data_IF_750949049197
#
_entry.id   IF_750949049197
#
_cell.length_a   1.000
_cell.length_b   1.000
_cell.length_c   1.000
_cell.angle_alpha   90.00
_cell.angle_beta   90.00
_cell.angle_gamma   90.00
#
_symmetry.space_group_name_H-M   'P 1'
#
loop_
_entity.id
_entity.type
_entity.pdbx_description
1 polymer ?
#
# COMPACT_ATOMS: atom_id res chain seq x y z
N UNK A 1 8.01 -9.24 -5.02
CA UNK A 1 7.73 -9.59 -4.16
C UNK A 1 5.54 -9.08 -3.78
N UNK A 2 5.10 -9.90 -4.50
CA UNK A 2 4.11 -9.55 -4.76
C UNK A 2 3.01 -9.03 -3.51
N UNK A 3 2.45 -8.19 -2.50
CA UNK A 3 1.32 -8.05 -1.86
C UNK A 3 0.41 -7.27 -2.18
N UNK A 4 -0.84 -7.58 -1.62
CA UNK A 4 -1.68 -7.12 -2.65
C UNK A 4 -2.71 -7.34 -1.64
N UNK A 5 -3.67 -6.61 -0.67
CA UNK A 5 -4.20 -5.99 0.03
C UNK A 5 -5.91 -5.30 -0.34
N UNK A 6 -6.26 -6.18 -0.11
CA UNK A 6 -8.08 -4.72 -0.70
C UNK A 6 -8.82 -4.89 1.21
N UNK A 7 -8.62 -3.68 1.28
CA UNK A 7 -9.31 -3.43 2.83
C UNK A 7 -10.71 -2.56 1.99
N UNK A 8 -11.60 -2.79 3.19
CA UNK A 8 -12.53 -1.24 3.25
C UNK A 8 -12.38 -0.26 3.69
N UNK A 9 -12.66 1.14 3.10
CA UNK A 9 -12.55 2.14 4.01
C UNK A 9 -13.31 2.41 5.33
N UNK A 10 -13.95 1.78 5.99
CA UNK A 10 -14.34 1.59 7.02
C UNK A 10 -13.11 1.40 7.83
N UNK A 11 -12.29 0.66 7.68
CA UNK A 11 -10.74 -0.12 8.20
C UNK A 11 -10.10 0.66 8.11
N UNK A 12 -9.81 1.58 7.15
CA UNK A 12 -8.62 2.67 6.92
C UNK A 12 -8.97 3.65 7.45
N UNK A 13 -9.31 4.04 8.91
CA UNK A 13 -8.94 5.16 9.23
C UNK A 13 -6.89 5.70 9.79
N UNK A 14 -7.06 6.91 9.60
CA UNK A 14 -5.59 7.78 9.83
C UNK A 14 -5.10 6.76 10.93
N UNK A 15 -3.93 6.65 10.68
CA UNK A 15 -2.67 6.00 11.93
C UNK A 15 -2.77 4.17 11.31
N UNK A 16 -3.53 3.84 11.15
CA UNK A 16 -3.54 2.50 10.70
C UNK A 16 -3.40 2.05 9.61
N UNK A 17 -2.16 0.52 9.71
CA UNK A 17 -1.43 -0.31 8.85
C UNK A 17 -2.23 -1.43 8.08
N UNK A 18 -2.24 -0.63 7.03
CA UNK A 18 -3.30 -1.18 5.95
C UNK A 18 -2.77 -2.77 5.59
N UNK A 19 -1.18 -2.88 5.74
CA UNK A 19 -1.04 -4.47 5.76
C UNK A 19 -1.13 -5.12 7.02
N UNK A 20 -1.54 -4.97 8.30
CA UNK A 20 -1.95 -5.75 9.20
C UNK A 20 -2.18 -7.08 9.31
N UNK A 21 -3.35 -7.17 8.38
CA UNK A 21 -3.50 -8.86 7.68
C UNK A 21 -2.80 -9.65 6.62
N UNK A 22 -2.45 -8.73 6.11
CA UNK A 22 -0.88 -9.36 5.03
C UNK A 22 -0.06 -10.37 5.52
N UNK A 23 -0.22 -11.58 5.37
CA UNK A 23 0.43 -12.74 6.01
C UNK A 23 2.22 -12.23 5.56
N UNK A 24 2.43 -11.96 4.01
CA UNK A 24 3.66 -11.38 4.17
C UNK A 24 4.28 -9.98 4.09
N UNK A 25 3.36 -9.30 5.19
CA UNK A 25 3.86 -7.95 5.87
C UNK A 25 4.96 -8.09 6.89
N UNK A 26 4.84 -9.98 7.24
CA UNK A 26 6.33 -10.39 7.83
C UNK A 26 6.74 -11.34 6.88
N UNK A 27 8.17 -11.61 6.78
CA UNK A 27 8.19 -12.92 6.09
C UNK A 27 9.81 -13.50 6.44
N UNK A 28 9.88 -14.49 6.57
CA UNK A 28 11.43 -15.14 6.50
C UNK A 28 12.51 -15.01 4.87
N UNK A 29 11.72 -14.56 4.81
CA UNK A 29 12.57 -14.86 3.08
C UNK A 29 12.96 -13.15 3.07
N UNK A 30 13.80 -13.02 1.95
CA UNK A 30 14.34 -12.28 1.47
C UNK A 30 13.39 -11.59 0.18
N UNK A 31 13.12 -10.08 0.71
CA UNK A 31 12.01 -9.71 -0.55
C UNK A 31 13.06 -7.60 -1.01
N UNK A 32 12.32 -7.93 -2.35
CA UNK A 32 12.99 -6.51 -2.88
C UNK A 32 11.49 -5.86 -3.29
N UNK A 33 11.90 -4.49 -2.64
CA UNK A 33 10.30 -3.62 -3.23
C UNK A 33 11.05 -2.81 -4.14
N UNK A 34 9.94 -2.84 -5.38
CA UNK A 34 10.28 -2.81 -7.14
C UNK A 34 9.17 -1.51 -7.28
N UNK A 35 8.10 -1.44 -6.92
CA UNK A 35 7.00 -0.86 -7.21
C UNK A 35 5.83 -0.63 -6.04
N UNK A 36 5.11 0.52 -6.04
CA UNK A 36 3.73 0.32 -4.80
C UNK A 36 2.73 0.99 -5.91
N UNK A 37 1.96 0.94 -5.45
CA UNK A 37 0.33 1.08 -6.40
C UNK A 37 -0.66 1.22 -5.13
N UNK A 38 -1.27 2.14 -5.70
CA UNK A 38 -2.77 2.72 -4.49
C UNK A 38 -3.71 2.76 -5.22
N UNK A 39 -4.83 2.00 -5.20
CA UNK A 39 -6.03 2.41 -5.96
C UNK A 39 -7.64 2.59 -5.05
N UNK A 40 -8.16 2.99 -5.72
CA UNK A 40 -9.57 2.89 -5.13
C UNK A 40 -9.48 4.33 -4.34
N UNK A 41 -10.71 4.28 -3.14
CA UNK A 41 -11.13 5.33 -2.59
C UNK A 41 -12.38 6.19 -3.34
N UNK A 42 -12.46 7.18 -2.92
CA UNK A 42 -13.53 8.18 -3.66
C UNK A 42 -13.39 8.68 -5.25
N UNK A 43 -12.00 9.47 -5.05
CA UNK A 43 -11.24 10.03 -5.71
C UNK A 43 -10.39 10.33 -5.94
N UNK A 44 -9.59 10.94 -6.51
CA UNK A 44 -8.04 10.65 -7.30
C UNK A 44 -7.42 11.75 -6.25
N UNK A 45 -6.10 11.17 -5.52
CA UNK A 45 -5.65 12.02 -4.19
C UNK A 45 -6.13 12.27 -3.35
N UNK A 46 -7.30 11.38 -3.38
CA UNK A 46 -8.40 11.43 -1.71
C UNK A 46 -7.64 10.63 -0.91
N UNK A 47 -6.61 9.96 -0.88
CA UNK A 47 -6.17 9.18 0.28
C UNK A 47 -4.84 8.84 0.02
N UNK A 48 -3.87 8.67 0.79
CA UNK A 48 -2.45 8.61 1.10
C UNK A 48 -2.12 7.56 2.14
N UNK A 49 -0.82 7.10 1.68
CA UNK A 49 -0.39 6.17 2.47
C UNK A 49 1.22 6.29 2.78
N UNK A 50 1.85 6.17 3.80
CA UNK A 50 3.11 6.44 4.30
C UNK A 50 3.69 4.82 4.40
N UNK A 51 4.59 4.78 3.46
CA UNK A 51 5.71 3.21 3.86
C UNK A 51 6.56 3.35 4.28
N UNK A 52 7.02 2.41 4.98
CA UNK A 52 8.05 1.92 6.06
C UNK A 52 8.50 0.51 6.04
N UNK A 53 9.92 0.74 5.60
CA UNK A 53 10.68 -0.87 6.07
C UNK A 53 11.14 -0.87 7.58
N UNK A 54 10.44 -1.46 8.54
CA UNK A 54 11.04 -1.44 9.84
C UNK A 54 10.81 0.12 10.21
N UNK A 55 11.78 1.09 10.72
CA UNK A 55 11.85 2.48 10.75
C UNK A 55 12.37 3.14 9.55
N UNK A 56 12.39 2.14 8.50
CA UNK A 56 13.02 2.98 7.47
C UNK A 56 12.10 3.72 6.38
N UNK A 57 11.68 5.08 6.42
CA UNK A 57 11.04 5.31 5.49
C UNK A 57 11.39 5.58 4.01
N UNK A 58 10.26 4.96 3.33
CA UNK A 58 10.34 4.67 1.89
C UNK A 58 9.61 5.84 1.09
N UNK A 59 8.41 6.25 1.41
CA UNK A 59 7.80 7.70 0.77
C UNK A 59 6.00 7.36 1.06
N UNK A 60 5.79 8.73 0.79
CA UNK A 60 4.37 8.84 0.76
C UNK A 60 3.92 8.72 -1.01
N UNK A 61 2.45 7.79 -0.91
CA UNK A 61 1.76 7.30 -2.03
C UNK A 61 0.36 7.54 -2.13
N UNK A 62 0.03 8.33 -2.87
CA UNK A 62 -1.54 8.72 -3.14
C UNK A 62 -2.33 7.87 -3.98
N UNK A 63 -3.54 8.01 -3.88
CA UNK A 63 -4.28 6.72 -5.30
C UNK A 63 -4.37 7.42 -6.61
N UNK A 64 -3.74 6.94 -7.33
CA UNK A 64 -4.06 6.99 -8.51
C UNK A 64 -4.96 7.38 -9.41
N UNK A 65 -6.58 6.19 -8.98
CA UNK A 65 -7.49 6.05 -9.08
C UNK A 65 -8.23 5.90 -8.46
N UNK A 66 -9.82 6.32 -8.48
CA UNK A 66 -10.72 6.63 -7.65
C UNK A 66 -12.43 5.71 -8.30
N UNK A 67 -12.67 5.44 -7.29
CA UNK A 67 -14.42 4.68 -7.93
C UNK A 67 -14.13 3.30 -6.66
N UNK A 68 -15.60 3.02 -6.72
CA UNK A 68 -15.65 1.32 -6.43
C UNK A 68 -15.71 0.23 -7.35
N UNK A 69 -15.39 0.83 -8.78
CA UNK A 69 -15.05 -0.39 -9.25
C UNK A 69 -13.79 -0.29 -10.06
N UNK A 70 -12.47 0.22 -8.84
CA UNK A 70 -11.08 0.67 -9.47
C UNK A 70 -10.74 -0.91 -8.59
N UNK A 71 -10.86 -2.17 -8.70
CA UNK A 71 -10.42 -3.52 -8.30
C UNK A 71 -9.14 -3.78 -9.25
N UNK A 72 -8.52 -3.23 -9.91
CA UNK A 72 -7.68 -3.77 -10.98
C UNK A 72 -6.21 -2.47 -11.04
N UNK A 73 -4.95 -3.19 -10.07
CA UNK A 73 -4.22 -2.13 -10.54
C UNK A 73 -3.51 -2.35 -11.75
N UNK A 74 -3.45 -1.55 -12.63
CA UNK A 74 -2.84 -1.22 -13.81
C UNK A 74 -1.37 -0.81 -13.93
N UNK A 75 -0.65 -1.37 -14.77
CA UNK A 75 0.68 -1.09 -15.08
C UNK A 75 1.24 -0.01 -15.24
N UNK A 76 0.15 1.21 -14.89
CA UNK A 76 0.43 2.48 -15.18
C UNK A 76 -0.02 2.98 -13.65
N UNK A 77 -0.30 2.17 -13.06
CA UNK A 77 -1.17 2.97 -11.09
C UNK A 77 0.26 2.20 -10.76
N UNK A 78 1.61 2.09 -11.15
CA UNK A 78 2.63 1.57 -10.09
C UNK A 78 3.56 2.45 -10.54
N UNK A 79 4.14 2.99 -8.90
CA UNK A 79 4.74 3.94 -8.77
C UNK A 79 6.27 3.14 -8.95
N UNK A 80 7.50 3.13 -9.58
CA UNK A 80 8.53 2.90 -9.33
C UNK A 80 9.11 3.19 -8.23
N UNK A 81 10.05 2.26 -7.30
CA UNK A 81 10.57 3.12 -5.99
C UNK A 81 11.69 1.98 -6.15
N UNK A 82 12.88 2.83 -5.85
CA UNK A 82 14.28 2.08 -6.21
C UNK A 82 14.33 0.61 -6.04
N UNK A 83 15.12 -0.08 -6.03
CA UNK A 83 15.33 -1.62 -5.69
C UNK A 83 15.53 -1.65 -4.09
N UNK A 84 14.31 -0.97 -2.79
CA UNK A 84 14.85 -1.18 -1.57
C UNK A 84 15.06 -3.17 -1.41
N UNK A 85 16.06 -3.28 -0.51
CA UNK A 85 16.45 -4.61 0.04
C UNK A 85 15.81 -4.78 0.82
N UNK A 86 14.48 -5.53 1.79
CA UNK A 86 13.67 -5.66 2.52
C UNK A 86 14.32 -6.97 3.05
N UNK A 87 14.93 -7.10 4.01
CA UNK A 87 16.23 -8.43 5.28
C UNK A 87 14.27 -9.17 5.29
N UNK A 88 15.44 -10.25 5.33
CA UNK A 88 14.21 -11.37 6.03
C UNK A 88 14.12 -11.42 7.41
N UNK A 89 12.29 -11.06 8.04
CA UNK A 89 11.56 -10.82 9.19
C UNK A 89 11.48 -9.18 9.14
N UNK A 90 11.92 -9.07 8.15
CA UNK A 90 11.72 -7.03 8.24
C UNK A 90 9.87 -7.11 8.27
N UNK A 91 9.48 -6.35 9.19
CA UNK A 91 8.24 -5.81 8.64
C UNK A 91 7.74 -4.66 7.27
N UNK A 92 7.26 -4.77 6.88
CA UNK A 92 6.67 -3.79 5.92
C UNK A 92 5.15 -3.44 6.49
N UNK A 93 4.75 -1.96 6.46
CA UNK A 93 4.03 -1.33 7.04
C UNK A 93 3.48 0.09 6.04
N UNK A 94 2.07 -0.20 5.49
CA UNK A 94 1.82 1.00 5.04
C UNK A 94 0.89 1.90 5.68
N UNK A 95 1.23 3.04 6.51
CA UNK A 95 0.22 3.85 7.16
C UNK A 95 -0.17 4.62 6.67
N UNK A 96 -1.90 4.76 6.98
CA UNK A 96 -2.70 5.87 6.23
C UNK A 96 -2.07 6.86 6.87
N UNK A 97 -2.10 7.70 6.02
CA UNK A 97 -1.53 9.56 6.38
C UNK A 97 -2.80 10.63 6.24
N UNK A 98 -3.43 9.93 4.85
CA UNK A 98 -4.71 10.44 4.87
C UNK A 98 -5.80 9.26 4.55
N UNK A 99 -7.15 9.43 5.46
CA UNK A 99 -8.33 8.59 5.16
C UNK A 99 -8.95 7.85 3.66
N UNK A 100 -8.91 6.59 3.93
CA UNK A 100 -10.05 6.37 2.72
C UNK A 100 -11.94 7.06 2.87
N UNK A 101 -12.22 7.34 2.19
CA UNK A 101 -13.65 8.06 1.98
C UNK A 101 -14.43 6.76 0.90
N UNK A 102 -15.25 6.16 1.27
CA UNK A 102 -16.52 5.72 1.02
C UNK A 102 -16.76 4.21 0.27
N UNK A 103 -14.97 4.40 -0.34
CA UNK A 103 -14.88 2.93 -1.09
C UNK A 103 -13.25 2.49 -1.14
N UNK A 104 -13.42 1.22 -1.06
CA UNK A 104 -12.08 0.28 -0.58
C UNK A 104 -11.09 1.04 -1.31
N UNK A 105 -9.86 0.45 -0.46
CA UNK A 105 -8.90 0.97 -1.00
C UNK A 105 -8.14 -0.16 -1.30
N UNK A 106 -6.81 -0.45 -2.66
CA UNK A 106 -6.42 -1.49 -3.34
C UNK A 106 -5.21 -0.96 -2.53
N UNK A 107 -3.68 -1.82 -1.85
CA UNK A 107 -3.21 -1.58 -2.21
C UNK A 107 -1.76 -2.88 -2.34
N UNK A 108 -1.20 -2.54 -3.67
CA UNK A 108 -0.13 -3.60 -4.01
C UNK A 108 1.39 -3.41 -4.32
N UNK A 109 2.23 -3.71 -3.80
CA UNK A 109 3.91 -3.80 -3.51
C UNK A 109 4.24 -4.91 -4.63
N UNK A 110 5.17 -4.34 -5.48
CA UNK A 110 6.15 -5.27 -6.41
C UNK A 110 7.01 -5.48 -6.02
#
# INVERSE_FOLDING_TARGET
>A
MLINTYEAAATLTLGVDALRNERMNVSSRRRVLRGVAVVGSTAINDCEIALYIEDFFVGNFRNTKGGAAVQVVANEDIFPVGPHAIPAGSKLSAIISVAVVANPLMIQLH
#
